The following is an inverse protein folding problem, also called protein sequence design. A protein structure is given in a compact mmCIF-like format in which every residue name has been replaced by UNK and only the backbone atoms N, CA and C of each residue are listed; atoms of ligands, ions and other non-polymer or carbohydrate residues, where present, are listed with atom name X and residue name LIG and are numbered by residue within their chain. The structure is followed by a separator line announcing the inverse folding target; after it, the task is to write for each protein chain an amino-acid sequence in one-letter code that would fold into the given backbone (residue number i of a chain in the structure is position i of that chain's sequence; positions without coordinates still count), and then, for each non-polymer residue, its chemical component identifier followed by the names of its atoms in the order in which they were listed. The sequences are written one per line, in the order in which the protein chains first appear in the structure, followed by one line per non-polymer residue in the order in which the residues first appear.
data_IF_962497686603
#
_entry.id   IF_962497686603
#
_cell.length_a   1.000
_cell.length_b   1.000
_cell.length_c   1.000
_cell.angle_alpha   90.00
_cell.angle_beta   90.00
_cell.angle_gamma   90.00
#
_symmetry.space_group_name_H-M   'P 1'
#
loop_
_entity.id
_entity.type
_entity.pdbx_description
1 polymer ?
#
# COMPACT_ATOMS: atom_id res chain seq x y z
N UNK A 1 -1.28 -20.01 21.43
CA UNK A 1 -1.92 -19.49 19.97
C UNK A 1 -1.93 -18.14 19.36
N UNK A 2 -0.68 -17.69 18.47
CA UNK A 2 -0.08 -16.69 18.01
C UNK A 2 -1.41 -15.82 17.78
N UNK A 3 -2.19 -15.29 17.91
CA UNK A 3 -3.49 -14.55 17.53
C UNK A 3 -2.78 -13.50 16.54
N UNK A 4 -3.69 -13.61 15.28
CA UNK A 4 -3.39 -12.99 14.06
C UNK A 4 -3.22 -11.51 14.07
N UNK A 5 -2.34 -10.68 13.62
CA UNK A 5 -2.04 -9.02 14.39
C UNK A 5 -2.67 -8.74 13.29
N UNK A 6 -3.41 -9.47 11.64
CA UNK A 6 -3.69 -8.38 10.30
C UNK A 6 -4.60 -9.16 10.07
N UNK A 7 -6.06 -8.44 9.76
CA UNK A 7 -6.98 -8.92 8.79
C UNK A 7 -7.54 -8.65 7.49
N UNK A 8 -7.85 -9.65 6.31
CA UNK A 8 -8.21 -8.98 5.15
C UNK A 8 -9.20 -8.61 5.05
N UNK A 9 -9.45 -7.53 4.12
CA UNK A 9 -11.21 -7.28 4.17
C UNK A 9 -11.31 -6.37 2.91
N UNK A 10 -12.75 -6.43 2.27
CA UNK A 10 -13.07 -6.15 1.08
C UNK A 10 -12.70 -4.48 1.30
N UNK A 11 -12.55 -3.38 -0.03
CA UNK A 11 -12.84 -2.26 0.07
C UNK A 11 -12.81 -1.80 -1.66
N UNK A 12 -12.77 -0.35 -1.44
CA UNK A 12 -13.47 0.16 -2.75
C UNK A 12 -12.13 -0.28 -4.13
N UNK A 13 -11.55 -0.72 -3.58
CA UNK A 13 -10.23 -0.48 -4.30
C UNK A 13 -9.74 -2.20 -4.36
N UNK A 14 -10.67 -3.28 -3.80
CA UNK A 14 -10.19 -4.31 -3.83
C UNK A 14 -9.82 -5.38 -2.50
N UNK A 15 -9.07 -5.96 -2.07
CA UNK A 15 -9.04 -6.13 -1.07
C UNK A 15 -8.24 -5.65 0.01
N UNK A 16 -8.10 -5.24 0.85
CA UNK A 16 -7.31 -4.05 2.06
C UNK A 16 -6.69 -4.87 2.73
N UNK A 17 -5.29 -4.87 3.44
CA UNK A 17 -5.03 -4.75 4.96
C UNK A 17 -4.98 -4.36 6.20
N UNK A 18 -5.51 -4.69 7.08
CA UNK A 18 -5.96 -3.97 8.19
C UNK A 18 -5.37 -4.40 9.60
N UNK A 19 -4.92 -3.49 10.66
CA UNK A 19 -3.99 -3.65 11.61
C UNK A 19 -4.99 -3.98 12.70
N UNK A 20 -5.19 -5.62 13.54
CA UNK A 20 -5.73 -5.56 14.81
C UNK A 20 -5.53 -5.19 15.91
N UNK A 21 -4.62 -4.57 15.94
CA UNK A 21 -4.11 -3.67 17.13
C UNK A 21 -3.56 -2.06 16.78
N UNK A 22 -3.51 -1.66 18.09
CA UNK A 22 -2.83 0.05 17.81
C UNK A 22 -1.28 -0.52 17.53
N UNK A 23 -0.73 0.74 16.20
CA UNK A 23 0.50 0.80 15.99
C UNK A 23 1.02 2.32 16.38
N UNK A 24 2.45 2.21 16.78
CA UNK A 24 3.07 3.37 17.05
C UNK A 24 3.50 4.36 16.03
N UNK A 25 3.57 5.43 16.01
CA UNK A 25 4.69 5.98 14.90
C UNK A 25 5.96 5.27 14.29
N UNK A 26 6.46 5.52 13.70
CA UNK A 26 8.22 4.72 13.58
C UNK A 26 8.19 3.30 14.24
N UNK A 27 6.97 2.15 14.19
CA UNK A 27 7.16 0.93 14.37
C UNK A 27 7.26 0.44 13.28
N UNK A 28 7.78 -1.12 12.97
CA UNK A 28 7.94 -1.71 11.94
C UNK A 28 6.45 -2.44 12.03
N UNK A 29 6.18 -2.92 10.90
CA UNK A 29 4.41 -3.53 11.23
C UNK A 29 4.42 -4.51 10.56
N UNK A 30 5.04 -5.24 8.56
CA UNK A 30 5.33 -6.25 8.67
C UNK A 30 6.38 -6.07 7.76
N UNK A 31 6.89 -7.10 6.68
CA UNK A 31 7.61 -7.65 5.56
C UNK A 31 6.88 -7.49 4.53
N UNK A 32 7.45 -6.82 3.80
CA UNK A 32 6.75 -7.31 2.25
C UNK A 32 7.71 -8.20 1.73
N UNK A 33 7.36 -9.67 1.96
CA UNK A 33 8.25 -11.20 1.59
C UNK A 33 7.96 -11.06 0.14
N UNK A 34 9.18 -12.00 -0.58
CA UNK A 34 8.62 -11.81 -2.22
C UNK A 34 10.24 -12.87 -2.60
N UNK A 35 9.73 -13.22 -3.85
CA UNK A 35 10.86 -13.84 -4.70
C UNK A 35 11.81 -12.23 -5.08
N UNK A 36 13.08 -12.52 -5.29
CA UNK A 36 13.92 -11.12 -5.38
C UNK A 36 14.03 -11.65 -6.85
N UNK A 37 13.44 -10.57 -7.84
CA UNK A 37 13.95 -10.58 -9.37
C UNK A 37 14.58 -9.19 -9.46
N UNK A 38 15.45 -9.36 -11.04
CA UNK A 38 15.94 -8.30 -11.70
C UNK A 38 14.67 -7.42 -11.75
N UNK A 39 15.21 -5.84 -11.94
CA UNK A 39 14.53 -4.74 -13.05
C UNK A 39 14.06 -5.02 -14.09
N UNK A 40 14.57 -5.40 -14.85
CA UNK A 40 14.63 -6.32 -16.02
C UNK A 40 13.12 -7.50 -16.17
N UNK A 41 13.32 -8.08 -15.54
CA UNK A 41 12.34 -9.02 -15.55
C UNK A 41 11.23 -8.60 -14.67
N UNK A 42 10.98 -7.76 -13.95
CA UNK A 42 9.87 -7.27 -13.45
C UNK A 42 9.38 -6.45 -14.07
N UNK A 43 9.76 -5.55 -15.13
CA UNK A 43 9.43 -4.71 -16.07
C UNK A 43 9.14 -6.17 -17.39
N UNK A 44 9.51 -6.74 -17.79
CA UNK A 44 8.98 -7.80 -18.67
C UNK A 44 7.72 -8.50 -18.06
N UNK A 45 7.55 -8.58 -17.01
CA UNK A 45 6.09 -9.37 -16.14
C UNK A 45 5.07 -8.77 -16.39
N UNK A 46 5.24 -7.69 -15.75
CA UNK A 46 4.86 -6.33 -15.25
C UNK A 46 3.54 -7.03 -13.95
N UNK A 47 2.87 -5.80 -13.45
CA UNK A 47 1.39 -6.54 -12.54
C UNK A 47 1.74 -5.75 -11.68
N UNK A 48 0.80 -6.20 -10.35
CA UNK A 48 0.57 -5.49 -9.58
C UNK A 48 1.04 -5.89 -8.21
N UNK A 49 2.26 -6.44 -7.86
CA UNK A 49 2.65 -7.20 -6.64
C UNK A 49 4.24 -6.91 -6.69
N UNK A 50 4.86 -6.14 -7.21
CA UNK A 50 6.03 -5.42 -7.66
C UNK A 50 6.54 -4.40 -6.82
N UNK A 51 7.64 -4.60 -5.85
CA UNK A 51 8.22 -3.81 -5.13
C UNK A 51 9.99 -3.36 -5.36
N UNK A 52 10.10 -2.44 -5.86
CA UNK A 52 11.17 -1.74 -6.05
C UNK A 52 12.25 -2.14 -4.78
N UNK A 53 13.22 -3.26 -4.73
CA UNK A 53 14.29 -2.54 -3.95
C UNK A 53 15.28 -2.00 -3.98
N UNK A 54 15.91 -1.93 -4.94
CA UNK A 54 17.17 -0.86 -5.49
C UNK A 54 17.31 -0.94 -6.56
N UNK A 55 18.10 -0.08 -7.44
CA UNK A 55 18.38 0.08 -8.92
C UNK A 55 18.48 -0.67 -9.69
N UNK A 56 18.76 -2.35 -9.04
CA UNK A 56 18.96 -3.81 -10.00
C UNK A 56 17.71 -4.54 -9.77
N UNK A 57 17.03 -4.82 -8.63
CA UNK A 57 16.39 -5.78 -8.19
C UNK A 57 15.42 -5.00 -7.58
N UNK A 58 14.23 -6.15 -7.64
CA UNK A 58 12.33 -5.69 -7.06
C UNK A 58 12.21 -7.17 -6.51
N UNK A 59 11.14 -6.69 -5.30
CA UNK A 59 10.61 -8.42 -4.70
C UNK A 59 9.25 -8.47 -5.96
N UNK A 60 9.38 -9.55 -5.97
CA UNK A 60 7.98 -9.89 -6.67
C UNK A 60 7.00 -10.80 -5.60
N UNK A 61 6.02 -10.49 -4.68
CA UNK A 61 5.28 -10.21 -4.13
C UNK A 61 3.69 -10.65 -4.29
N UNK A 62 3.82 -11.67 -5.29
CA UNK A 62 2.61 -12.39 -5.87
C UNK A 62 2.06 -13.35 -5.07
N UNK A 63 2.80 -14.25 -4.03
CA UNK A 63 2.43 -15.19 -3.38
C UNK A 63 1.22 -14.93 -2.14
N UNK A 64 0.35 -15.77 -1.96
CA UNK A 64 -0.84 -15.47 -0.63
C UNK A 64 0.16 -15.23 0.34
N UNK A 65 1.02 -15.41 0.58
CA UNK A 65 1.61 -16.30 2.15
C UNK A 65 1.94 -14.64 2.19
N UNK A 66 2.79 -13.41 1.50
CA UNK A 66 2.67 -12.21 1.42
C UNK A 66 1.22 -11.42 1.99
N UNK A 67 1.08 -10.92 3.52
CA UNK A 67 -0.27 -10.35 3.41
C UNK A 67 0.12 -8.79 3.62
N UNK A 68 1.68 -8.39 3.31
CA UNK A 68 1.57 -6.75 2.36
C UNK A 68 0.82 -6.63 1.53
N UNK A 69 0.79 -7.94 0.40
CA UNK A 69 0.45 -7.70 -0.71
C UNK A 69 -0.69 -6.86 -1.19
N UNK A 70 -1.60 -7.37 0.28
CA UNK A 70 -2.70 -6.46 0.31
C UNK A 70 -2.83 -5.08 0.85
N UNK A 71 -2.12 -4.24 0.93
CA UNK A 71 -1.68 -2.65 1.50
C UNK A 71 -1.85 -2.11 0.47
N UNK A 72 -3.29 -1.19 0.03
CA UNK A 72 -3.49 -0.51 -0.71
C UNK A 72 -2.74 0.60 -1.13
N UNK A 73 -3.02 1.81 -2.02
CA UNK A 73 -2.42 2.62 -2.09
C UNK A 73 -3.23 4.14 -0.98
N UNK A 74 -2.84 4.61 -0.53
CA UNK A 74 -3.44 6.14 -0.87
C UNK A 74 -2.81 7.47 -0.74
N UNK A 75 -2.85 8.73 -1.75
CA UNK A 75 -2.21 9.50 -1.44
C UNK A 75 -1.81 10.09 -0.19
N UNK A 76 -2.10 9.84 0.74
CA UNK A 76 -2.29 10.60 2.37
C UNK A 76 -1.86 9.22 3.13
N UNK A 77 -0.73 8.22 2.60
CA UNK A 77 -1.03 7.03 3.50
C UNK A 77 -0.84 7.25 5.01
N UNK A 78 -0.50 6.14 5.30
CA UNK A 78 -0.49 6.33 7.29
C UNK A 78 0.91 5.02 7.39
N UNK A 79 1.52 3.93 6.36
CA UNK A 79 2.55 3.45 6.16
C UNK A 79 3.94 4.13 5.08
N UNK A 80 4.89 3.73 5.32
CA UNK A 80 5.62 3.70 3.84
C UNK A 80 6.87 2.07 3.81
N UNK A 81 7.56 1.71 2.52
CA UNK A 81 7.72 0.91 2.20
C UNK A 81 9.26 1.32 2.93
N UNK A 82 10.38 0.40 3.63
CA UNK A 82 11.46 1.11 3.43
C UNK A 82 12.52 -0.31 3.29
N UNK A 83 13.71 -0.07 2.33
CA UNK A 83 14.76 -1.24 2.45
C UNK A 83 16.20 -1.26 3.65
N UNK A 84 15.68 -2.53 3.95
CA UNK A 84 16.65 -2.63 5.10
C UNK A 84 17.38 -4.29 4.38
N UNK A 85 18.62 -3.67 3.89
CA UNK A 85 19.61 -5.16 3.14
C UNK A 85 18.77 -5.49 2.09
N UNK A 86 18.44 -6.39 1.76
CA UNK A 86 17.57 -7.24 0.77
C UNK A 86 16.23 -7.46 0.99
N UNK A 87 15.67 -6.89 1.89
CA UNK A 87 14.38 -6.78 2.84
C UNK A 87 13.64 -5.48 2.31
N UNK A 88 12.03 -5.38 2.42
CA UNK A 88 11.26 -4.51 2.11
C UNK A 88 10.48 -4.60 3.54
N UNK A 89 10.58 -3.45 4.62
CA UNK A 89 9.79 -3.52 5.75
C UNK A 89 8.62 -2.27 5.74
N UNK A 90 7.61 -2.62 6.34
CA UNK A 90 6.29 -1.95 6.42
C UNK A 90 6.93 -0.78 7.57
N UNK A 91 6.73 0.59 8.05
CA UNK A 91 7.03 1.05 8.82
C UNK A 91 5.67 2.45 8.95
N UNK A 92 5.80 2.71 10.23
CA UNK A 92 4.35 3.47 10.40
C UNK A 92 4.89 5.30 10.34
N UNK A 93 3.80 5.75 9.67
CA UNK A 93 4.07 6.90 9.63
C UNK A 93 3.81 7.97 10.75
N UNK A 94 2.42 7.49 11.45
CA UNK A 94 1.88 7.95 12.19
C UNK A 94 1.06 6.86 13.09
N UNK A 95 0.56 7.37 13.98
CA UNK A 95 -0.43 6.32 15.21
C UNK A 95 -1.36 5.85 14.61
N UNK A 96 -1.84 4.17 14.30
CA UNK A 96 -2.52 3.44 13.21
C UNK A 96 -3.14 2.52 14.46
N UNK A 97 -4.89 3.03 14.74
CA UNK A 97 -5.74 2.21 15.84
C UNK A 97 -6.33 1.38 15.04
N UNK A 98 -6.45 -0.23 16.06
CA UNK A 98 -6.99 -1.15 15.37
C UNK A 98 -7.96 -1.42 15.15
N UNK A 99 -8.10 -1.86 13.53
CA UNK A 99 -9.20 -1.59 12.95
C UNK A 99 -9.14 -1.05 12.05
N UNK A 100 -8.03 -0.09 11.57
CA UNK A 100 -7.42 0.98 10.52
C UNK A 100 -6.71 -0.04 9.35
N UNK A 101 -7.09 0.31 8.03
CA UNK A 101 -6.54 -0.24 6.63
C UNK A 101 -4.96 1.03 7.25
N UNK A 102 -3.84 -0.08 6.40
CA UNK A 102 -2.68 0.05 6.47
C UNK A 102 -2.41 0.47 4.88
N UNK A 103 -1.94 1.59 4.55
CA UNK A 103 -2.20 1.92 2.96
C UNK A 103 -0.71 2.50 3.35
N UNK A 104 0.30 2.54 1.69
CA UNK A 104 1.26 3.28 1.22
C UNK A 104 1.26 4.06 0.25
N UNK A 105 2.28 4.81 -0.41
CA UNK A 105 1.98 5.57 -1.42
C UNK A 105 3.00 4.36 -2.64
N UNK A 106 2.28 3.98 -3.49
CA UNK A 106 2.86 3.17 -4.91
C UNK A 106 3.88 4.06 -5.77
N UNK A 107 3.87 5.60 -5.73
CA UNK A 107 4.95 6.31 -6.31
C UNK A 107 3.90 6.27 -7.52
N UNK A 108 5.04 7.31 -8.46
CA UNK A 108 3.89 7.94 -9.52
C UNK A 108 4.21 7.05 -10.33
N UNK A 109 5.20 7.01 -11.08
CA UNK A 109 5.56 5.62 -11.96
C UNK A 109 4.25 4.39 -12.45
N UNK A 110 4.13 3.87 -10.79
CA UNK A 110 2.78 2.63 -11.08
C UNK A 110 1.34 3.21 -11.09
N UNK A 111 1.07 4.82 -10.46
CA UNK A 111 -0.30 4.99 -10.74
C UNK A 111 -0.40 5.42 -11.97
N UNK A 112 0.72 6.09 -12.80
CA UNK A 112 0.36 6.44 -14.24
C UNK A 112 0.32 5.75 -15.21
N UNK A 113 1.03 3.98 -14.65
CA UNK A 113 0.95 3.06 -15.31
C UNK A 113 -0.43 2.17 -14.99
N UNK A 114 -1.00 2.33 -14.16
CA UNK A 114 -1.95 1.19 -13.74
C UNK A 114 -3.13 1.35 -13.35
N UNK A 115 -3.18 3.16 -12.63
CA UNK A 115 -4.38 3.55 -12.13
C UNK A 115 -4.56 4.75 -12.89
N UNK A 116 -5.96 4.66 -13.90
CA UNK A 116 -6.70 5.94 -14.38
C UNK A 116 -7.11 6.91 -13.52
N UNK A 117 -7.57 6.36 -12.48
CA UNK A 117 -8.01 7.19 -11.15
C UNK A 117 -7.67 6.72 -9.75
N UNK A 118 -7.19 7.41 -9.09
CA UNK A 118 -7.25 7.21 -7.84
C UNK A 118 -8.30 7.23 -6.60
N UNK A 119 -9.10 6.03 -6.15
CA UNK A 119 -10.09 5.72 -5.33
C UNK A 119 -10.21 6.04 -3.96
N UNK A 120 -8.24 6.20 -3.67
CA UNK A 120 -8.54 6.45 -2.06
C UNK A 120 -9.08 7.53 -1.41
N UNK A 121 -9.11 7.14 -0.37
CA UNK A 121 -10.12 7.89 0.27
C UNK A 121 -10.20 9.51 0.25
N UNK A 122 -8.48 9.99 0.32
CA UNK A 122 -8.22 11.27 0.23
C UNK A 122 -8.54 12.23 -0.90
N UNK A 123 -8.71 11.35 -2.25
CA UNK A 123 -8.39 11.97 -3.26
C UNK A 123 -10.29 11.56 -3.91
N UNK A 124 -11.27 10.26 -3.14
CA UNK A 124 -12.77 10.96 -3.48
C UNK A 124 -12.98 11.86 -2.50
N UNK A 125 -12.50 11.99 -1.36
CA UNK A 125 -12.84 13.47 -0.16
C UNK A 125 -12.83 15.04 -0.95
N UNK A 126 -11.71 14.85 -1.46
CA UNK A 126 -11.57 16.37 -2.82
C UNK A 126 -12.37 16.12 -4.04
N UNK A 127 -12.79 14.98 -4.07
CA UNK A 127 -13.42 15.16 -5.52
C UNK A 127 -14.77 15.46 -4.96
N UNK A 128 -15.56 14.66 -4.03
CA UNK A 128 -16.34 15.03 -3.70
C UNK A 128 -17.25 16.82 -2.70
N UNK A 129 -15.84 17.15 -2.37
CA UNK A 129 -15.56 18.97 -1.83
C UNK A 129 -16.04 19.79 -3.10
N UNK A 130 -15.26 19.33 -3.96
CA UNK A 130 -15.14 19.96 -5.28
C UNK A 130 -16.50 20.11 -6.06
N UNK A 131 -17.23 18.93 -6.02
CA UNK A 131 -19.06 18.55 -6.61
C UNK A 131 -19.63 19.51 -5.40
N UNK A 132 -19.69 19.86 -4.32
CA UNK A 132 -20.81 20.61 -3.59
C UNK A 132 -20.53 21.95 -3.70
N UNK A 133 -19.27 22.17 -3.93
CA UNK A 133 -18.66 24.06 -3.98
C UNK A 133 -19.15 24.53 -5.34
N UNK A 134 -19.10 23.26 -6.61
CA UNK A 134 -19.89 24.10 -7.86
C UNK A 134 -21.26 24.25 -7.51
N UNK A 135 -21.74 23.25 -6.97
CA UNK A 135 -23.47 23.27 -7.11
C UNK A 135 -24.17 24.90 -6.17
N UNK A 136 -23.12 24.96 -5.02
CA UNK A 136 -23.39 26.23 -4.47
C UNK A 136 -23.18 27.70 -4.69
N UNK A 137 -23.08 27.36 -6.39
CA UNK A 137 -22.45 28.82 -7.32
C UNK A 137 -23.33 29.10 -8.50
N UNK A 138 -24.46 28.47 -8.27
CA UNK A 138 -25.85 28.22 -9.21
C UNK A 138 -26.49 28.22 -8.48
#
# INVERSE_FOLDING_TARGET
MTQDKFAVRRTATGLGLFTLQDIKSGKRIIEYTGTIITNEEADERGGKYLFELDEKYAVDGHSRSNKARYINHSCGPNAEGLTTGRRIWIWALKDIKAGEELTINYGKEYLDAHIERCKCEKCETKARKKRSSKSKRK
#
